data_IF_242894360130
#
_entry.id   IF_242894360130
#
_cell.length_a   1.000
_cell.length_b   1.000
_cell.length_c   1.000
_cell.angle_alpha   90.00
_cell.angle_beta   90.00
_cell.angle_gamma   90.00
#
_symmetry.space_group_name_H-M   'P 1'
#
loop_
_entity.id
_entity.type
_entity.pdbx_description
1 polymer ?
#
# COMPACT_ATOMS: atom_id res chain seq x y z
N UNK A 1 11.40 6.41 19.35
CA UNK A 1 11.86 6.24 20.64
C UNK A 1 12.55 7.01 21.17
N UNK A 2 12.83 8.13 21.35
CA UNK A 2 13.74 9.19 22.05
C UNK A 2 14.18 9.13 23.28
N UNK A 3 15.03 9.33 24.21
CA UNK A 3 15.33 9.73 25.46
C UNK A 3 15.57 11.04 25.72
N UNK A 4 14.96 11.41 27.15
CA UNK A 4 15.58 12.65 27.60
C UNK A 4 16.46 12.49 27.78
N UNK A 5 17.81 13.62 27.77
CA UNK A 5 19.24 13.33 28.56
C UNK A 5 19.44 15.10 28.64
N UNK A 6 19.89 15.12 30.11
CA UNK A 6 20.11 16.85 30.12
C UNK A 6 18.69 17.74 29.71
N UNK A 7 17.32 17.17 30.30
CA UNK A 7 16.47 18.05 29.73
C UNK A 7 16.22 18.41 28.68
N UNK A 8 17.12 17.64 27.37
CA UNK A 8 16.98 17.78 25.95
C UNK A 8 16.58 16.19 25.28
N UNK A 9 15.76 16.80 24.42
CA UNK A 9 15.17 15.56 23.84
C UNK A 9 16.16 14.60 22.83
N UNK A 10 16.75 13.45 23.11
CA UNK A 10 17.59 13.13 22.00
C UNK A 10 16.85 11.69 21.26
N UNK A 11 16.87 12.32 20.16
CA UNK A 11 15.93 11.29 19.57
C UNK A 11 17.09 10.23 18.25
N UNK A 12 16.69 9.08 18.68
CA UNK A 12 17.62 7.70 18.15
C UNK A 12 17.46 7.39 16.49
N UNK A 13 18.42 7.32 15.67
CA UNK A 13 18.07 7.37 14.29
C UNK A 13 17.54 6.18 13.85
N UNK A 14 16.41 5.92 12.73
CA UNK A 14 15.73 4.78 11.95
C UNK A 14 17.03 3.43 11.93
N UNK A 15 16.19 2.46 11.70
CA UNK A 15 16.70 1.60 12.02
C UNK A 15 16.06 1.28 10.28
N UNK A 16 17.31 0.15 9.44
CA UNK A 16 16.76 -0.06 8.03
C UNK A 16 15.66 -0.56 7.97
N UNK A 17 15.08 -0.41 6.76
CA UNK A 17 13.36 -0.87 6.52
C UNK A 17 13.87 -2.32 6.79
N UNK A 18 12.49 -3.00 6.88
CA UNK A 18 12.55 -4.53 6.96
C UNK A 18 12.22 -5.15 5.90
N UNK A 19 12.77 -6.04 5.38
CA UNK A 19 11.68 -7.16 4.37
C UNK A 19 10.51 -7.31 4.71
N UNK A 20 9.71 -7.46 3.65
CA UNK A 20 8.40 -7.65 4.15
C UNK A 20 8.69 -9.59 3.53
N UNK A 21 9.02 -9.84 2.61
CA UNK A 21 9.60 -11.57 2.68
C UNK A 21 9.35 -12.26 3.95
N UNK A 22 9.76 -11.60 4.87
CA UNK A 22 10.45 -12.15 6.07
C UNK A 22 9.60 -11.97 7.20
N UNK A 23 8.58 -11.54 7.18
CA UNK A 23 7.57 -11.30 8.16
C UNK A 23 6.86 -12.37 8.26
N UNK A 24 6.41 -12.53 9.78
CA UNK A 24 5.48 -13.65 9.88
C UNK A 24 4.22 -13.43 9.38
N UNK A 25 3.46 -14.61 9.42
CA UNK A 25 2.04 -14.05 9.45
C UNK A 25 1.50 -13.80 10.22
N UNK A 26 0.29 -12.81 9.88
CA UNK A 26 -0.17 -11.81 10.70
C UNK A 26 -0.90 -12.30 11.69
N UNK A 27 -0.99 -12.17 12.89
CA UNK A 27 -1.70 -12.42 14.30
C UNK A 27 -2.99 -11.77 14.21
N UNK A 28 -4.19 -13.32 13.58
CA UNK A 28 -5.53 -12.15 13.62
C UNK A 28 -6.34 -13.11 14.99
N UNK A 29 -5.63 -13.34 15.43
CA UNK A 29 -6.44 -13.96 16.93
C UNK A 29 -6.06 -12.79 17.65
N UNK A 30 -5.11 -11.95 18.17
CA UNK A 30 -5.01 -11.28 18.96
C UNK A 30 -6.45 -10.01 19.20
N UNK A 31 -7.00 -9.85 18.19
CA UNK A 31 -8.37 -9.36 18.44
C UNK A 31 -9.45 -10.53 17.64
N UNK A 32 -10.74 -9.95 18.41
CA UNK A 32 -11.90 -11.09 17.82
C UNK A 32 -12.17 -10.37 16.55
N UNK A 33 -11.09 -10.30 15.53
CA UNK A 33 -11.27 -10.36 14.07
C UNK A 33 -12.65 -10.42 13.30
N UNK A 34 -13.34 -11.65 13.85
CA UNK A 34 -14.69 -11.48 13.11
C UNK A 34 -15.77 -10.63 13.19
N UNK A 35 -15.77 -10.25 14.88
CA UNK A 35 -16.28 -8.97 15.54
C UNK A 35 -15.77 -7.80 14.66
N UNK A 36 -14.86 -7.41 14.48
CA UNK A 36 -14.45 -6.64 13.05
C UNK A 36 -14.55 -6.32 11.81
N UNK A 37 -14.74 -7.63 11.37
CA UNK A 37 -15.21 -7.88 9.88
C UNK A 37 -17.50 -7.49 9.84
N UNK A 38 -17.21 -7.63 10.59
CA UNK A 38 -19.20 -7.61 10.93
C UNK A 38 -19.53 -6.19 11.30
N UNK A 39 -18.58 -6.22 12.06
CA UNK A 39 -18.79 -3.50 12.40
C UNK A 39 -18.43 -3.15 11.10
N UNK A 40 -17.55 -3.38 10.28
CA UNK A 40 -17.05 -2.97 8.80
C UNK A 40 -18.12 -3.70 7.76
N UNK A 41 -19.40 -4.30 8.31
CA UNK A 41 -20.18 -4.85 7.04
C UNK A 41 -19.16 -5.60 6.04
N UNK A 42 -18.36 -6.39 6.30
CA UNK A 42 -17.60 -7.57 6.09
C UNK A 42 -16.40 -6.96 5.26
N UNK A 43 -16.06 -5.62 5.31
CA UNK A 43 -15.08 -4.93 4.65
C UNK A 43 -13.63 -5.26 5.23
N UNK A 44 -12.35 -6.15 4.91
CA UNK A 44 -11.44 -6.41 5.66
C UNK A 44 -10.03 -5.68 4.56
N UNK A 45 -9.25 -5.38 5.20
CA UNK A 45 -8.30 -4.44 4.58
C UNK A 45 -6.72 -5.45 5.13
N UNK A 46 -6.43 -5.39 3.41
CA UNK A 46 -4.74 -5.85 3.21
C UNK A 46 -3.75 -4.95 2.93
N UNK A 47 -2.58 -5.21 3.37
CA UNK A 47 -1.62 -4.39 2.16
C UNK A 47 -0.73 -5.30 1.72
N UNK A 48 -0.50 -5.04 0.58
CA UNK A 48 0.64 -5.46 -0.99
C UNK A 48 1.59 -5.40 -0.63
N UNK A 49 1.93 -3.72 -0.16
CA UNK A 49 3.36 -3.37 -0.36
C UNK A 49 3.52 -2.10 0.79
N UNK A 50 4.42 -1.14 0.89
CA UNK A 50 4.43 -0.17 1.76
C UNK A 50 5.77 0.68 0.82
N UNK A 51 4.71 2.07 1.41
CA UNK A 51 5.95 2.98 0.74
C UNK A 51 5.33 3.79 -1.23
N UNK A 52 6.04 4.84 -1.13
CA UNK A 52 5.22 5.44 -2.83
C UNK A 52 6.56 6.46 -3.11
N UNK A 53 6.90 5.93 -4.54
CA UNK A 53 7.90 6.77 -4.98
C UNK A 53 7.59 8.29 -5.09
N UNK A 54 6.28 8.53 -5.14
CA UNK A 54 5.93 10.19 -4.98
C UNK A 54 6.58 11.05 -4.15
N UNK A 55 6.58 12.51 -4.28
CA UNK A 55 7.37 13.09 -3.27
C UNK A 55 6.07 14.48 -3.10
N UNK A 56 4.86 14.45 -3.50
CA UNK A 56 4.08 15.03 -2.92
C UNK A 56 4.26 15.71 -1.79
N UNK A 57 3.90 17.18 -2.16
CA UNK A 57 4.18 18.19 -1.09
C UNK A 57 3.34 18.22 0.14
N UNK A 58 2.31 17.61 0.25
CA UNK A 58 1.35 17.42 1.54
C UNK A 58 1.06 15.93 2.24
N UNK A 59 2.14 15.15 1.48
CA UNK A 59 2.22 13.67 1.51
C UNK A 59 3.25 13.11 2.82
N UNK A 60 2.92 12.68 3.38
CA UNK A 60 4.11 12.06 4.53
C UNK A 60 5.48 11.69 4.36
N UNK A 61 4.61 10.74 3.10
CA UNK A 61 5.66 9.45 2.05
C UNK A 61 7.31 10.41 2.33
N UNK A 62 7.43 11.86 1.81
CA UNK A 62 8.43 12.18 0.84
C UNK A 62 9.36 12.52 2.50
N UNK A 63 8.78 12.99 3.29
CA UNK A 63 9.62 13.25 4.79
C UNK A 63 9.72 12.08 5.53
N UNK A 64 9.70 11.16 5.11
CA UNK A 64 10.16 9.74 5.90
C UNK A 64 11.27 9.06 5.13
N UNK A 65 11.02 9.38 3.43
CA UNK A 65 12.04 9.42 2.66
C UNK A 65 13.44 10.05 3.20
N UNK A 66 13.43 11.02 2.81
CA UNK A 66 13.98 12.39 3.55
C UNK A 66 15.07 11.82 5.13
N UNK A 67 13.93 11.50 6.29
CA UNK A 67 14.69 11.52 7.18
C UNK A 67 15.46 10.06 6.91
N UNK A 68 14.65 8.93 6.58
CA UNK A 68 15.72 7.59 6.50
C UNK A 68 16.70 7.84 5.55
N UNK A 69 16.59 8.73 4.28
CA UNK A 69 18.38 8.62 3.45
C UNK A 69 18.85 9.57 4.34
N UNK A 70 18.53 10.45 5.28
CA UNK A 70 19.46 11.46 5.84
C UNK A 70 20.13 10.43 7.38
N UNK A 71 19.52 9.41 8.11
CA UNK A 71 20.12 9.00 9.73
C UNK A 71 20.56 7.90 9.11
N UNK A 72 20.34 6.95 7.80
CA UNK A 72 21.12 5.85 7.08
C UNK A 72 22.24 6.19 5.94
N UNK A 73 22.28 7.60 4.98
CA UNK A 73 23.47 7.96 4.70
C UNK A 73 23.08 7.48 3.22
N UNK A 74 22.04 7.25 2.89
CA UNK A 74 21.45 6.51 1.55
C UNK A 74 20.70 7.39 0.73
N UNK A 75 21.22 6.39 -0.47
CA UNK A 75 20.08 6.96 -1.85
C UNK A 75 18.97 6.22 -2.05
N UNK A 76 17.69 6.99 -2.42
CA UNK A 76 16.34 6.17 -2.59
C UNK A 76 16.26 5.08 -3.18
N UNK A 77 17.42 4.60 -4.03
CA UNK A 77 17.35 3.34 -4.54
C UNK A 77 18.00 2.44 -3.55
N UNK A 78 18.66 2.53 -2.85
CA UNK A 78 19.46 1.72 -1.48
C UNK A 78 18.30 1.64 -0.60
N UNK A 79 17.75 2.76 -0.49
CA UNK A 79 16.68 2.70 0.92
C UNK A 79 15.71 1.52 0.62
N UNK A 80 15.33 1.42 -0.77
CA UNK A 80 14.24 0.21 -0.63
C UNK A 80 13.18 0.69 -0.16
N UNK A 81 12.65 2.24 -0.28
CA UNK A 81 11.65 2.65 0.33
C UNK A 81 10.10 1.57 -0.05
N UNK A 82 10.19 1.51 -1.07
CA UNK A 82 8.82 0.68 -1.70
C UNK A 82 8.88 -1.14 -2.08
N UNK A 83 8.52 -1.73 -1.06
CA UNK A 83 8.39 -3.15 -0.82
C UNK A 83 7.39 -3.67 -0.97
N UNK A 84 7.36 -4.52 -1.41
CA UNK A 84 6.14 -5.16 -1.38
C UNK A 84 6.10 -6.88 -0.74
N UNK A 85 4.93 -7.50 -0.69
CA UNK A 85 4.74 -9.13 -0.10
C UNK A 85 4.88 -9.66 -1.37
N UNK A 86 5.58 -11.03 -1.98
CA UNK A 86 5.05 -11.65 -2.55
C UNK A 86 3.61 -12.21 -2.85
N UNK A 87 3.33 -12.12 -3.78
CA UNK A 87 2.19 -12.60 -4.46
C UNK A 87 1.46 -14.17 -3.62
N UNK A 88 2.43 -15.16 -3.49
CA UNK A 88 1.98 -15.85 -2.38
C UNK A 88 1.89 -15.52 -1.23
N UNK A 89 2.47 -14.73 -0.54
CA UNK A 89 2.04 -14.83 1.02
C UNK A 89 1.07 -13.88 1.03
N UNK A 90 0.23 -13.31 -0.08
CA UNK A 90 -0.98 -12.43 -0.53
C UNK A 90 -2.12 -13.05 -0.12
N UNK A 91 -1.78 -14.13 -1.30
CA UNK A 91 -3.04 -15.21 -1.30
C UNK A 91 -3.23 -16.44 -0.49
N UNK A 92 -2.12 -16.70 0.22
CA UNK A 92 -1.85 -17.14 1.10
C UNK A 92 -3.06 -16.50 2.84
N UNK A 93 -2.92 -15.45 3.01
CA UNK A 93 -3.65 -14.81 3.90
C UNK A 93 -5.09 -14.46 3.62
N UNK A 94 -5.27 -14.18 1.83
CA UNK A 94 -6.94 -14.07 1.44
C UNK A 94 -7.69 -15.43 1.47
N UNK A 95 -6.46 -16.66 1.10
CA UNK A 95 -7.23 -18.28 1.58
C UNK A 95 -7.60 -18.12 3.02
N UNK A 96 -6.24 -18.41 4.39
CA UNK A 96 -6.53 -17.95 5.32
C UNK A 96 -7.60 -17.35 5.78
N UNK A 97 -8.02 -15.91 5.45
CA UNK A 97 -9.07 -15.34 5.96
C UNK A 97 -10.59 -15.77 5.32
N UNK A 98 -10.62 -16.22 4.28
CA UNK A 98 -11.86 -17.02 3.83
C UNK A 98 -11.97 -17.97 4.36
N UNK A 99 -11.52 -18.62 4.97
CA UNK A 99 -11.70 -20.43 5.40
C UNK A 99 -11.89 -20.20 7.17
N UNK A 100 -10.98 -19.25 7.84
CA UNK A 100 -10.90 -18.75 9.30
C UNK A 100 -12.10 -18.07 9.82
N UNK A 101 -12.89 -16.91 9.21
CA UNK A 101 -13.82 -15.87 8.89
C UNK A 101 -15.03 -15.77 8.06
N UNK A 102 -16.17 -15.45 8.11
CA UNK A 102 -17.28 -15.40 7.69
C UNK A 102 -17.94 -13.78 7.19
N UNK A 103 -18.49 -13.56 6.45
CA UNK A 103 -19.06 -12.59 6.17
C UNK A 103 -18.13 -11.44 5.56
N UNK A 104 -16.99 -12.01 4.92
CA UNK A 104 -16.21 -11.00 3.90
C UNK A 104 -16.97 -11.08 2.70
N UNK A 105 -16.72 -9.87 2.52
CA UNK A 105 -17.79 -8.97 1.35
C UNK A 105 -16.76 -8.11 0.80
N UNK A 106 -15.86 -7.29 0.85
CA UNK A 106 -14.95 -6.66 0.27
C UNK A 106 -13.04 -6.87 0.88
N UNK A 107 -12.44 -7.09 -0.17
CA UNK A 107 -11.16 -6.72 0.59
C UNK A 107 -10.73 -5.65 -0.14
N UNK A 108 -10.39 -4.48 0.61
CA UNK A 108 -9.72 -3.07 0.36
C UNK A 108 -7.94 -3.45 0.61
N UNK A 109 -7.64 -2.91 -0.07
CA UNK A 109 -6.11 -2.80 0.07
C UNK A 109 -5.06 -1.48 0.07
N UNK A 110 -4.96 -1.04 1.61
CA UNK A 110 -4.67 -0.23 1.58
C UNK A 110 -2.99 0.33 1.59
N UNK A 111 -2.78 -0.36 0.92
CA UNK A 111 -1.22 0.40 -0.09
C UNK A 111 -1.18 1.23 -0.42
N UNK A 112 -0.24 2.94 -0.55
CA UNK A 112 -0.06 3.85 -0.46
C UNK A 112 0.07 3.89 -1.96
N UNK A 113 0.28 3.00 -2.93
CA UNK A 113 0.29 2.65 -4.16
C UNK A 113 0.45 1.11 -4.64
N UNK A 114 -0.59 0.67 -4.58
CA UNK A 114 -1.01 -0.99 -5.09
C UNK A 114 -0.62 -0.80 -6.58
N UNK A 115 -0.82 -0.34 -7.64
CA UNK A 115 -0.52 -0.09 -8.81
C UNK A 115 0.90 0.35 -9.64
N UNK A 116 1.85 0.30 -8.32
CA UNK A 116 2.98 1.13 -9.05
C UNK A 116 3.67 -0.03 -10.06
N UNK A 117 3.84 -1.63 -10.01
CA UNK A 117 4.34 -2.53 -10.68
C UNK A 117 3.18 -3.24 -11.38
N UNK A 118 3.23 -2.70 -12.77
CA UNK A 118 2.55 -3.72 -13.96
C UNK A 118 2.56 -5.09 -13.42
N UNK A 119 3.77 -5.85 -13.48
CA UNK A 119 3.85 -7.38 -13.33
C UNK A 119 3.41 -7.79 -12.22
N UNK A 120 3.30 -7.35 -10.88
CA UNK A 120 3.06 -7.31 -9.85
C UNK A 120 1.44 -7.48 -9.90
N UNK A 121 0.72 -6.35 -10.34
CA UNK A 121 -0.71 -5.66 -10.20
C UNK A 121 -0.95 -7.74 -12.16
N UNK A 122 -0.23 -7.70 -12.62
CA UNK A 122 -0.81 -9.14 -13.67
C UNK A 122 -0.68 -10.19 -12.43
N UNK A 123 0.17 -10.73 -12.19
CA UNK A 123 0.31 -11.92 -10.88
C UNK A 123 -0.31 -11.62 -9.81
N UNK A 124 -0.35 -11.32 -9.36
CA UNK A 124 -1.11 -11.04 -8.32
C UNK A 124 -2.81 -11.12 -8.99
N UNK A 125 -3.49 -10.50 -9.77
CA UNK A 125 -4.93 -10.42 -10.99
C UNK A 125 -4.81 -11.99 -11.21
N UNK A 126 -4.09 -12.50 -11.44
CA UNK A 126 -4.06 -14.07 -12.09
C UNK A 126 -3.78 -14.93 -10.83
N UNK A 127 -2.76 -14.48 -9.78
CA UNK A 127 -3.09 -15.54 -8.35
C UNK A 127 -4.82 -15.69 -7.83
N UNK A 128 -5.04 -14.45 -7.35
CA UNK A 128 -6.63 -14.03 -6.91
C UNK A 128 -7.34 -14.50 -7.30
N UNK A 129 -7.76 -14.92 -8.66
CA UNK A 129 -9.07 -14.99 -9.69
C UNK A 129 -8.94 -16.75 -9.21
N UNK A 130 -7.68 -17.19 -8.96
CA UNK A 130 -8.05 -18.61 -9.10
C UNK A 130 -8.66 -19.11 -7.52
N UNK A 131 -8.02 -18.02 -6.34
CA UNK A 131 -8.72 -18.50 -4.76
C UNK A 131 -9.92 -18.16 -4.34
N UNK A 132 -9.96 -16.63 -4.94
CA UNK A 132 -11.33 -16.01 -4.17
C UNK A 132 -12.21 -15.10 -5.40
N UNK A 133 -13.26 -14.92 -5.12
CA UNK A 133 -14.48 -14.37 -5.94
C UNK A 133 -15.38 -12.83 -5.23
N UNK A 134 -14.43 -12.82 -3.90
CA UNK A 134 -14.92 -11.77 -3.18
C UNK A 134 -14.13 -10.29 -3.92
N UNK A 135 -15.01 -9.45 -4.37
CA UNK A 135 -14.61 -7.71 -5.35
C UNK A 135 -13.43 -7.30 -4.33
N UNK A 136 -12.67 -6.85 -4.80
CA UNK A 136 -11.46 -5.70 -4.16
C UNK A 136 -11.15 -4.06 -4.39
N UNK A 137 -10.88 -3.61 -3.88
CA UNK A 137 -10.17 -2.38 -3.86
C UNK A 137 -8.75 -2.06 -3.48
N UNK A 138 -8.34 -0.86 -4.64
CA UNK A 138 -6.96 -0.69 -4.71
C UNK A 138 -7.14 0.62 -5.20
N UNK A 139 -5.71 1.34 -4.41
CA UNK A 139 -5.41 2.55 -4.86
C UNK A 139 -4.32 2.92 -6.28
N UNK A 140 -4.68 3.82 -6.49
CA UNK A 140 -4.00 4.31 -8.01
C UNK A 140 -3.59 5.13 -8.05
N UNK A 141 -2.14 5.78 -9.28
CA UNK A 141 -1.94 6.98 -9.38
C UNK A 141 -1.89 7.42 -10.96
N UNK A 142 -2.77 7.94 -11.47
CA UNK A 142 -3.19 8.62 -12.93
C UNK A 142 -2.19 8.50 -13.78
N UNK A 143 -1.34 9.30 -13.75
CA UNK A 143 0.24 8.98 -14.34
C UNK A 143 0.64 7.78 -14.29
N UNK A 144 0.34 6.92 -13.96
CA UNK A 144 1.05 5.38 -13.57
C UNK A 144 -0.17 4.23 -14.18
N UNK A 145 -1.22 4.60 -14.32
CA UNK A 145 -1.73 3.52 -14.76
C UNK A 145 -2.54 3.25 -15.68
N UNK A 146 -2.64 2.53 -16.78
CA UNK A 146 -2.91 1.94 -17.83
C UNK A 146 -3.89 1.08 -18.16
N UNK A 147 -4.12 0.33 -19.57
CA UNK A 147 -5.08 -0.46 -20.06
C UNK A 147 -4.72 -1.32 -19.36
N UNK A 148 -3.69 -2.06 -19.23
CA UNK A 148 -2.88 -3.41 -19.16
C UNK A 148 -3.57 -3.53 -17.62
N UNK A 149 -2.97 -2.92 -16.94
CA UNK A 149 -3.49 -2.75 -15.36
C UNK A 149 -5.28 -2.91 -15.39
N UNK A 150 -5.61 -1.95 -15.99
CA UNK A 150 -7.14 -1.90 -15.70
C UNK A 150 -7.34 -2.96 -16.26
N UNK A 151 -7.05 -4.15 -17.51
CA UNK A 151 -7.52 -4.82 -17.65
C UNK A 151 -7.03 -6.57 -16.40
N UNK A 152 -6.18 -6.32 -15.94
CA UNK A 152 -5.91 -7.62 -15.14
C UNK A 152 -6.49 -7.34 -13.55
N UNK A 153 -6.79 -5.75 -13.27
CA UNK A 153 -7.69 -5.76 -12.23
C UNK A 153 -9.14 -5.84 -12.43
N UNK A 154 -9.87 -5.53 -13.76
CA UNK A 154 -11.23 -6.07 -13.89
C UNK A 154 -11.45 -7.38 -13.94
N UNK A 155 -10.21 -8.24 -14.63
CA UNK A 155 -10.08 -9.74 -14.82
C UNK A 155 -9.98 -10.80 -13.24
N UNK A 156 -10.02 -9.76 -12.52
CA UNK A 156 -9.72 -10.44 -11.16
C UNK A 156 -10.81 -10.30 -9.94
N UNK A 157 -11.63 -8.85 -10.25
CA UNK A 157 -12.94 -8.99 -9.80
C UNK A 157 -12.50 -7.56 -9.19
N UNK A 158 -11.96 -6.45 -9.40
CA UNK A 158 -11.47 -5.50 -9.08
C UNK A 158 -12.50 -4.48 -9.06
N UNK A 159 -13.58 -3.75 -8.02
CA UNK A 159 -14.81 -2.86 -7.98
C UNK A 159 -14.30 -1.31 -8.21
N UNK A 160 -13.29 -1.40 -7.36
CA UNK A 160 -13.02 0.66 -7.02
C UNK A 160 -11.58 0.31 -6.97
N UNK A 161 -10.76 1.39 -8.42
CA UNK A 161 -9.59 2.06 -7.94
C UNK A 161 -10.01 3.67 -7.62
N UNK A 162 -9.10 3.51 -6.50
CA UNK A 162 -9.33 4.89 -5.97
C UNK A 162 -7.83 5.53 -6.68
N UNK A 163 -8.16 7.17 -6.88
CA UNK A 163 -7.48 7.95 -7.32
C UNK A 163 -7.16 9.10 -6.84
N UNK A 164 -5.85 9.26 -6.53
CA UNK A 164 -5.38 11.00 -5.66
C UNK A 164 -5.60 11.56 -7.10
N UNK A 165 -6.33 12.37 -7.34
CA UNK A 165 -6.34 13.82 -9.32
C UNK A 165 -6.48 15.04 -7.78
N UNK A 166 -6.41 15.41 -6.43
CA UNK A 166 -6.25 16.09 -5.71
C UNK A 166 -6.59 17.61 -6.12
N UNK A 167 -6.41 18.22 -7.19
CA UNK A 167 -6.91 19.65 -7.80
C UNK A 167 -7.06 19.20 -9.60
N UNK A 168 -8.31 20.08 -10.16
CA UNK A 168 -8.45 20.28 -11.14
C UNK A 168 -7.45 20.94 -12.19
N UNK A 169 -7.02 21.99 -10.99
CA UNK A 169 -5.68 22.72 -11.23
C UNK A 169 -4.57 22.54 -11.86
N UNK A 170 -4.06 22.59 -13.56
CA UNK A 170 -2.81 21.93 -13.71
C UNK A 170 -1.29 22.78 -12.59
N UNK A 171 -1.82 24.37 -12.49
CA UNK A 171 -0.84 25.28 -11.44
C UNK A 171 -0.78 24.39 -10.47
N UNK A 172 -2.02 24.32 -9.29
CA UNK A 172 -1.94 23.89 -8.04
C UNK A 172 -1.25 22.56 -8.00
N UNK A 173 -1.49 21.73 -9.03
CA UNK A 173 -1.17 20.25 -8.84
C UNK A 173 0.69 20.35 -8.95
N UNK A 174 1.19 21.33 -10.39
CA UNK A 174 2.66 21.44 -10.42
C UNK A 174 3.57 22.05 -9.88
N UNK A 175 3.06 23.52 -9.24
CA UNK A 175 4.03 24.12 -8.84
C UNK A 175 3.05 24.39 -7.11
N UNK A 176 2.13 23.52 -6.52
CA UNK A 176 1.96 23.58 -4.96
C UNK A 176 2.41 22.48 -4.56
N UNK A 177 1.55 21.26 -4.83
CA UNK A 177 1.69 20.03 -4.40
C UNK A 177 2.67 18.60 -5.02
N UNK A 178 3.49 19.12 -5.97
CA UNK A 178 4.16 18.33 -6.65
C UNK A 178 4.11 17.22 -7.69
N UNK A 179 2.82 17.22 -8.00
CA UNK A 179 2.49 16.11 -8.97
C UNK A 179 1.90 16.41 -10.46
N UNK A 180 3.15 15.97 -11.44
CA UNK A 180 3.32 16.37 -12.93
C UNK A 180 2.07 15.40 -13.66
N UNK A 181 1.05 15.99 -13.80
CA UNK A 181 0.39 14.95 -14.49
C UNK A 181 -0.17 16.25 -15.42
N UNK A 182 -1.03 15.61 -17.08
CA UNK A 182 -1.66 16.24 -17.70
C UNK A 182 -2.98 16.75 -17.09
N UNK A 183 -4.11 17.14 -17.91
CA UNK A 183 -5.22 17.90 -17.96
C UNK A 183 -6.11 16.96 -19.03
N UNK A 184 -5.58 16.64 -19.77
CA UNK A 184 -5.94 15.18 -20.53
C UNK A 184 -5.77 14.32 -20.33
#
# INVERSE_FOLDING_TARGET
MGRVVNGKPKINPVRPLPDLHSLPFKDYEIFDFQKIIDAKNGWVGLMASRGCPFSCTYCFNHLMVKKYRNDLQCSFRELGYIRHFSVDQLIEEIVFLQNNYRNIRMFIFDDDLFTFRQDFVGAFSEAYRRVSRVPFVVNGHVGLFDDARARYLAEAGCRIVKFGVESGSRKIRSQIMNRHMSNE
#
